data_IF_638232513270
#
_entry.id   IF_638232513270
#
_cell.length_a   1.000
_cell.length_b   1.000
_cell.length_c   1.000
_cell.angle_alpha   90.00
_cell.angle_beta   90.00
_cell.angle_gamma   90.00
#
_symmetry.space_group_name_H-M   'P 1'
#
loop_
_entity.id
_entity.type
_entity.pdbx_description
1 polymer ?
#
# COMPACT_ATOMS: atom_id res chain seq x y z
N UNK A 1 21.05 4.45 8.58
CA UNK A 1 20.47 4.93 7.44
C UNK A 1 19.29 4.23 7.09
N UNK A 2 18.81 3.05 6.50
CA UNK A 2 17.47 2.27 6.08
C UNK A 2 16.87 2.24 7.11
N UNK A 3 17.24 1.76 8.58
CA UNK A 3 16.39 1.48 9.88
C UNK A 3 15.97 2.35 10.70
N UNK A 4 16.83 3.49 10.33
CA UNK A 4 16.65 4.76 10.71
C UNK A 4 15.35 5.19 10.08
N UNK A 5 15.25 5.74 8.92
CA UNK A 5 14.16 6.05 7.98
C UNK A 5 13.09 5.15 8.23
N UNK A 6 13.48 3.64 8.47
CA UNK A 6 12.00 2.86 8.79
C UNK A 6 11.53 3.54 10.17
N UNK A 7 12.50 3.46 11.46
CA UNK A 7 11.98 4.14 12.06
C UNK A 7 10.84 5.26 12.53
N UNK A 8 11.60 6.44 11.38
CA UNK A 8 10.82 7.62 11.75
C UNK A 8 9.46 7.58 10.80
N UNK A 9 9.32 6.48 9.86
CA UNK A 9 8.30 6.09 9.14
C UNK A 9 7.04 5.48 10.26
N UNK A 10 7.57 4.91 11.20
CA UNK A 10 6.60 4.34 11.90
C UNK A 10 5.92 4.98 13.20
N UNK A 11 7.45 6.46 13.78
CA UNK A 11 7.09 7.37 14.83
C UNK A 11 6.02 8.19 14.39
N UNK A 12 4.59 7.82 14.34
CA UNK A 12 3.48 8.52 13.55
C UNK A 12 3.37 9.72 14.38
N UNK A 13 3.23 10.12 15.95
CA UNK A 13 3.42 11.16 16.72
C UNK A 13 4.82 12.22 16.53
N UNK A 14 5.69 11.86 15.94
CA UNK A 14 7.51 12.18 15.81
C UNK A 14 7.53 12.33 17.50
N UNK A 15 7.17 11.74 18.36
CA UNK A 15 7.94 11.84 19.81
C UNK A 15 9.36 11.23 20.17
N UNK A 16 9.81 10.78 18.88
CA UNK A 16 11.66 9.98 18.64
C UNK A 16 11.07 9.05 19.44
N UNK A 17 9.96 7.90 19.56
CA UNK A 17 9.82 6.47 20.47
C UNK A 17 8.55 5.94 19.56
N UNK A 18 8.91 4.27 19.59
CA UNK A 18 7.28 3.54 19.18
C UNK A 18 6.94 3.36 20.46
N UNK A 19 5.60 3.54 20.52
CA UNK A 19 4.49 2.97 21.81
C UNK A 19 4.84 1.45 21.09
N UNK A 20 3.88 0.41 21.78
CA UNK A 20 3.34 -0.68 21.55
C UNK A 20 3.18 -0.97 20.20
N UNK A 21 1.99 -0.38 20.15
CA UNK A 21 0.81 -0.07 18.71
C UNK A 21 1.66 0.31 17.47
N UNK A 22 3.03 1.57 17.56
CA UNK A 22 3.90 1.72 16.67
C UNK A 22 4.65 0.34 16.03
N UNK A 23 4.81 0.23 16.96
CA UNK A 23 5.78 -1.04 16.73
C UNK A 23 5.04 -2.45 16.76
N UNK A 24 4.09 -2.99 16.87
CA UNK A 24 3.36 -3.56 16.30
C UNK A 24 3.05 -3.37 15.14
N UNK A 25 2.65 -2.59 14.61
CA UNK A 25 2.25 -2.00 13.22
C UNK A 25 4.18 -2.60 11.94
N UNK A 26 5.25 -2.13 12.72
CA UNK A 26 6.31 -2.38 12.37
C UNK A 26 6.07 -4.22 12.47
N UNK A 27 5.98 -4.72 13.46
CA UNK A 27 5.76 -6.02 13.59
C UNK A 27 5.30 -6.76 12.61
N UNK A 28 3.78 -6.38 12.33
CA UNK A 28 2.97 -6.84 11.37
C UNK A 28 3.33 -6.31 9.92
N UNK A 29 3.88 -5.77 10.01
CA UNK A 29 4.52 -5.47 8.34
C UNK A 29 5.83 -6.39 8.18
N UNK A 30 6.60 -6.41 8.88
CA UNK A 30 7.74 -7.12 8.59
C UNK A 30 7.89 -8.53 8.88
N UNK A 31 7.31 -9.21 9.92
CA UNK A 31 6.99 -10.46 10.17
C UNK A 31 5.81 -10.96 9.54
N UNK A 32 4.48 -9.92 9.66
CA UNK A 32 3.15 -10.81 9.13
C UNK A 32 2.22 -10.83 10.54
N UNK A 33 2.79 -10.73 11.46
CA UNK A 33 2.02 -11.33 12.92
C UNK A 33 2.25 -10.16 13.93
N UNK A 34 0.88 -10.15 14.84
CA UNK A 34 0.32 -9.00 15.84
C UNK A 34 1.81 -9.73 17.11
N UNK A 35 2.23 -8.74 17.81
CA UNK A 35 3.25 -8.55 19.05
C UNK A 35 2.06 -9.13 20.09
N UNK A 36 2.65 -10.28 20.46
CA UNK A 36 1.90 -10.68 21.87
C UNK A 36 2.20 -9.82 23.07
N UNK A 37 1.50 -10.31 24.01
CA UNK A 37 1.98 -9.50 25.48
C UNK A 37 3.31 -9.97 25.82
N UNK A 38 3.77 -11.59 25.49
CA UNK A 38 5.04 -12.37 25.51
C UNK A 38 6.09 -12.09 24.78
N UNK A 39 6.01 -11.74 23.53
CA UNK A 39 7.09 -10.91 23.00
C UNK A 39 7.73 -9.56 23.20
N UNK A 40 6.36 -8.71 23.34
CA UNK A 40 6.59 -7.85 24.15
C UNK A 40 7.54 -7.84 24.93
N UNK A 41 6.91 -8.49 25.85
CA UNK A 41 7.70 -8.37 27.07
C UNK A 41 9.30 -8.53 27.00
N UNK A 42 9.63 -9.76 26.14
CA UNK A 42 10.55 -10.15 26.14
C UNK A 42 11.15 -9.05 25.32
N UNK A 43 10.59 -8.49 24.43
CA UNK A 43 11.75 -6.93 23.81
C UNK A 43 11.94 -5.75 24.56
N UNK A 44 11.02 -5.63 25.89
CA UNK A 44 11.24 -4.96 26.44
C UNK A 44 12.45 -5.54 27.93
N UNK A 45 12.63 -6.28 28.04
CA UNK A 45 13.69 -7.40 28.70
C UNK A 45 14.94 -6.88 27.97
N UNK A 46 15.27 -7.49 26.75
CA UNK A 46 16.19 -7.24 25.94
C UNK A 46 16.52 -6.03 25.83
N UNK A 47 15.95 -4.59 25.75
CA UNK A 47 16.53 -3.68 25.18
C UNK A 47 16.32 -2.88 27.16
N UNK A 48 16.00 -3.73 27.52
CA UNK A 48 16.00 -3.00 29.16
C UNK A 48 15.21 -1.67 29.15
N UNK A 49 14.11 -1.59 28.91
CA UNK A 49 12.86 -0.89 28.85
C UNK A 49 12.28 -0.99 30.13
N UNK A 50 12.00 -0.27 31.15
CA UNK A 50 11.24 0.03 31.97
C UNK A 50 9.60 0.28 31.45
N UNK A 51 8.49 -0.25 32.86
CA UNK A 51 7.46 -0.11 32.36
C UNK A 51 6.59 0.32 31.63
N UNK A 52 6.89 1.64 31.86
CA UNK A 52 6.70 3.15 31.42
C UNK A 52 7.40 3.79 29.88
N UNK A 53 8.64 3.02 29.65
CA UNK A 53 9.48 3.30 28.31
C UNK A 53 8.90 2.81 27.08
N UNK A 54 9.03 3.47 25.99
CA UNK A 54 8.65 3.30 24.58
C UNK A 54 10.07 3.16 23.90
N UNK A 55 9.94 2.45 22.82
CA UNK A 55 11.10 1.75 22.35
C UNK A 55 11.87 2.98 21.17
N UNK A 56 13.07 3.49 21.99
CA UNK A 56 13.90 4.68 21.22
C UNK A 56 14.84 4.32 20.04
N UNK A 57 14.67 4.70 18.75
CA UNK A 57 15.41 4.43 17.71
C UNK A 57 16.79 3.91 18.16
N UNK A 58 17.37 4.37 19.11
CA UNK A 58 19.21 3.88 19.50
C UNK A 58 18.23 2.03 20.07
N UNK A 59 17.10 1.98 20.60
CA UNK A 59 17.12 0.31 21.13
C UNK A 59 16.52 -0.16 19.69
N UNK A 60 15.76 0.72 18.87
CA UNK A 60 15.18 0.01 18.01
C UNK A 60 16.44 -0.88 17.06
N UNK A 61 17.47 0.16 16.52
CA UNK A 61 18.27 -0.50 16.39
C UNK A 61 19.38 -1.50 16.68
N UNK A 62 19.29 -1.53 17.50
CA UNK A 62 19.68 -2.69 18.53
C UNK A 62 19.14 -3.87 18.69
N UNK A 63 17.85 -3.64 18.54
CA UNK A 63 16.56 -5.11 18.87
C UNK A 63 17.04 -5.92 17.10
N UNK A 64 16.80 -4.75 15.93
CA UNK A 64 17.10 -5.68 14.65
C UNK A 64 19.11 -5.61 14.40
N UNK A 65 19.83 -5.44 15.11
CA UNK A 65 21.26 -5.64 15.32
C UNK A 65 20.99 -7.02 15.33
N UNK A 66 20.81 -7.18 16.91
CA UNK A 66 20.35 -8.85 17.10
C UNK A 66 19.57 -10.04 16.85
N UNK A 67 18.60 -9.20 15.79
CA UNK A 67 17.85 -10.95 15.23
C UNK A 67 18.77 -11.18 13.92
N UNK A 68 19.59 -9.84 13.18
CA UNK A 68 20.72 -10.32 12.23
C UNK A 68 21.65 -11.56 12.40
N UNK A 69 22.23 -11.15 14.16
CA UNK A 69 22.87 -12.06 14.80
C UNK A 69 22.58 -13.24 15.34
N UNK A 70 21.10 -13.57 15.88
CA UNK A 70 20.99 -14.50 16.31
C UNK A 70 21.34 -15.39 14.35
N UNK A 71 21.73 -16.83 15.49
CA UNK A 71 21.93 -18.17 14.78
C UNK A 71 19.65 -18.49 14.20
N UNK A 72 19.05 -18.20 14.75
CA UNK A 72 17.72 -18.54 14.77
C UNK A 72 17.09 -17.88 13.38
N UNK A 73 17.36 -16.30 13.84
CA UNK A 73 16.77 -16.00 12.41
C UNK A 73 17.60 -15.05 11.14
N UNK A 74 17.33 -15.83 9.95
CA UNK A 74 18.30 -15.55 8.64
C UNK A 74 18.24 -14.22 8.46
N UNK A 75 19.58 -13.68 8.09
CA UNK A 75 19.76 -12.54 6.93
C UNK A 75 18.47 -12.24 5.55
N UNK A 76 18.05 -13.55 5.31
CA UNK A 76 16.59 -13.85 4.34
C UNK A 76 15.57 -13.17 5.16
N UNK A 77 15.12 -13.22 6.92
CA UNK A 77 13.91 -12.88 7.14
C UNK A 77 13.89 -11.14 7.25
N UNK A 78 14.97 -11.04 7.59
CA UNK A 78 15.61 -9.34 7.44
C UNK A 78 14.89 -8.63 5.95
N UNK A 79 15.33 -9.29 5.28
CA UNK A 79 15.52 -8.85 3.42
C UNK A 79 14.15 -8.84 3.26
N UNK A 80 13.33 -9.76 3.59
CA UNK A 80 11.92 -10.47 3.40
C UNK A 80 11.33 -9.20 3.86
N UNK A 81 11.32 -8.62 5.23
CA UNK A 81 10.83 -7.75 6.02
C UNK A 81 10.87 -5.98 5.42
N UNK A 82 12.23 -5.85 5.13
CA UNK A 82 12.62 -4.65 4.11
C UNK A 82 12.07 -4.89 3.12
N UNK A 83 12.06 -6.01 2.03
CA UNK A 83 11.12 -6.13 0.27
C UNK A 83 9.69 -5.66 1.06
N UNK A 84 9.41 -6.31 2.37
CA UNK A 84 7.89 -5.89 2.31
C UNK A 84 7.23 -4.20 2.68
N UNK A 85 8.47 -3.56 2.86
CA UNK A 85 8.38 -2.08 3.16
C UNK A 85 8.57 -1.66 1.77
N UNK A 86 9.09 -2.21 0.98
CA UNK A 86 9.54 -1.70 -0.44
C UNK A 86 10.71 -0.71 -0.70
N UNK A 87 11.56 -1.69 0.12
CA UNK A 87 13.22 -1.37 -0.34
C UNK A 87 13.52 -2.37 -0.72
N UNK A 88 14.61 -1.94 -2.09
CA UNK A 88 15.26 -2.81 -2.87
C UNK A 88 16.54 -3.23 -2.07
N UNK A 89 17.12 -4.11 -2.40
CA UNK A 89 18.82 -4.45 -1.99
C UNK A 89 19.69 -3.82 -2.15
N UNK A 90 19.65 -2.31 -2.93
CA UNK A 90 20.25 -1.33 -2.47
C UNK A 90 19.88 -0.25 -1.19
N UNK A 91 18.96 -0.86 -0.60
CA UNK A 91 18.01 -0.21 0.79
C UNK A 91 17.34 0.50 0.11
N UNK A 92 17.25 1.11 -0.85
CA UNK A 92 16.29 2.38 -1.66
C UNK A 92 14.94 2.59 -1.65
N UNK A 93 13.90 3.25 -1.24
CA UNK A 93 12.77 2.47 -1.44
C UNK A 93 12.27 3.09 -3.03
N UNK A 94 11.56 1.72 -3.24
CA UNK A 94 11.26 1.53 -5.05
C UNK A 94 10.04 1.08 -4.92
N UNK A 95 9.34 0.36 -4.43
CA UNK A 95 8.40 -0.06 -4.34
C UNK A 95 7.07 0.73 -3.30
N UNK A 96 7.21 1.56 -2.58
CA UNK A 96 6.40 2.70 -2.38
C UNK A 96 6.26 3.96 -2.85
N UNK A 97 5.18 4.78 -2.95
CA UNK A 97 4.58 5.75 -3.09
C UNK A 97 4.02 6.65 -2.49
N UNK A 98 5.22 7.44 -1.78
CA UNK A 98 4.66 8.10 -0.42
C UNK A 98 3.93 9.44 -1.02
N UNK A 99 2.92 9.62 -0.21
CA UNK A 99 1.64 10.48 -0.35
C UNK A 99 1.93 11.31 0.75
N UNK A 100 1.55 12.60 0.17
CA UNK A 100 1.80 13.96 1.30
C UNK A 100 0.26 14.35 1.36
N UNK A 101 -0.21 13.94 2.99
CA UNK A 101 -1.58 14.43 3.47
C UNK A 101 -1.60 15.90 3.84
N UNK A 102 -1.86 16.98 3.28
CA UNK A 102 -2.02 18.45 3.91
C UNK A 102 -3.31 18.44 4.01
N UNK A 103 -3.55 18.60 5.39
CA UNK A 103 -4.87 18.99 6.55
C UNK A 103 -4.67 20.11 6.83
N UNK A 104 -5.73 20.93 6.13
CA UNK A 104 -5.61 22.33 6.65
C UNK A 104 -7.23 22.53 7.71
N UNK A 105 -6.53 22.64 8.35
CA UNK A 105 -7.73 22.96 9.86
C UNK A 105 -7.79 24.71 10.00
N UNK A 106 -8.62 25.94 10.04
CA UNK A 106 -8.90 26.79 10.73
C UNK A 106 -9.34 26.30 12.28
N UNK A 107 -8.44 26.73 13.31
CA UNK A 107 -8.76 27.65 14.62
C UNK A 107 -8.83 26.43 15.54
N UNK A 108 -8.53 25.22 15.67
CA UNK A 108 -8.39 24.08 16.45
C UNK A 108 -7.12 23.14 16.49
N UNK A 109 -6.85 22.50 17.73
CA UNK A 109 -5.59 21.54 17.47
C UNK A 109 -6.14 20.60 16.20
N UNK A 110 -4.76 19.93 15.38
CA UNK A 110 -5.05 18.70 15.17
C UNK A 110 -4.65 17.65 15.80
N UNK A 111 -5.97 16.68 15.81
CA UNK A 111 -5.09 15.23 16.69
C UNK A 111 -5.31 14.06 15.64
N UNK A 112 -4.82 14.14 14.64
CA UNK A 112 -4.69 12.58 13.61
C UNK A 112 -4.37 11.45 14.57
N UNK A 113 -5.29 10.41 14.81
CA UNK A 113 -4.90 8.75 15.52
C UNK A 113 -5.37 7.88 14.37
N UNK A 114 -4.23 6.89 14.14
CA UNK A 114 -3.79 5.91 13.53
C UNK A 114 -5.57 4.99 14.31
N UNK A 115 -6.37 5.32 13.40
CA UNK A 115 -7.79 4.04 14.21
C UNK A 115 -7.49 2.78 14.14
N UNK A 116 -6.97 2.21 12.61
CA UNK A 116 -7.14 0.45 12.87
C UNK A 116 -5.55 0.24 11.79
N UNK A 117 -5.22 -0.35 11.63
CA UNK A 117 -4.76 -1.03 10.50
C UNK A 117 -5.61 -1.93 9.98
N UNK A 118 -5.95 -1.86 8.72
CA UNK A 118 -6.80 -3.41 7.93
C UNK A 118 -5.94 -3.62 6.84
N UNK A 119 -5.79 -5.09 6.86
CA UNK A 119 -5.30 -6.12 6.19
C UNK A 119 -5.83 -5.54 4.84
N UNK A 120 -4.35 -6.03 3.45
CA UNK A 120 -4.69 -5.87 2.17
C UNK A 120 -6.53 -6.65 1.49
N UNK A 121 -6.86 -7.82 2.40
CA UNK A 121 -7.72 -8.40 1.63
C UNK A 121 -8.56 -8.13 2.12
N UNK A 122 -8.84 -7.37 3.33
CA UNK A 122 -10.03 -6.26 4.25
C UNK A 122 -10.62 -5.36 3.25
N UNK A 123 -9.72 -4.44 2.87
CA UNK A 123 -9.38 -3.62 1.97
C UNK A 123 -9.94 -3.47 0.76
N UNK A 124 -9.40 -5.19 0.13
CA UNK A 124 -9.65 -5.30 -0.92
C UNK A 124 -11.23 -5.27 -0.71
N UNK A 125 -12.19 -6.47 0.17
CA UNK A 125 -13.42 -6.40 0.40
C UNK A 125 -13.94 -5.29 0.63
N UNK A 126 -13.73 -3.97 0.93
CA UNK A 126 -14.51 -3.10 1.18
C UNK A 126 -14.36 -2.12 0.20
N UNK A 127 -13.21 -2.36 -0.41
CA UNK A 127 -13.09 -1.57 -2.45
C UNK A 127 -14.16 -1.92 -3.25
N UNK A 128 -14.40 -3.49 -3.40
CA UNK A 128 -14.58 -4.33 -4.00
C UNK A 128 -16.21 -4.05 -4.16
N UNK A 129 -16.64 -3.70 -3.06
CA UNK A 129 -18.00 -3.73 -2.57
C UNK A 129 -18.23 -1.88 -2.37
N UNK A 130 -17.38 -0.99 -2.28
CA UNK A 130 -17.28 0.40 -2.49
C UNK A 130 -17.53 0.22 -4.13
N UNK A 131 -16.67 -0.16 -5.11
CA UNK A 131 -17.11 0.37 -6.46
C UNK A 131 -18.08 -0.81 -7.10
N UNK A 132 -18.64 -1.81 -6.34
CA UNK A 132 -20.08 -2.18 -6.76
C UNK A 132 -21.27 -1.36 -6.49
N UNK A 133 -21.01 -0.05 -5.95
CA UNK A 133 -21.82 0.52 -5.27
C UNK A 133 -21.98 1.55 -5.41
N UNK A 134 -20.88 1.72 -5.74
CA UNK A 134 -20.65 3.42 -6.84
C UNK A 134 -19.96 3.71 -7.84
N UNK A 135 -19.47 2.87 -8.57
CA UNK A 135 -18.83 2.36 -9.83
C UNK A 135 -19.86 2.23 -10.55
N UNK A 136 -19.46 2.75 -12.07
CA UNK A 136 -19.76 2.46 -13.26
C UNK A 136 -19.78 1.44 -13.67
N UNK A 137 -20.60 0.22 -14.40
CA UNK A 137 -20.23 -1.30 -14.88
C UNK A 137 -19.97 -1.25 -16.05
N UNK A 138 -18.49 -1.64 -16.72
CA UNK A 138 -18.45 -1.66 -18.36
C UNK A 138 -18.86 -2.55 -18.92
N UNK A 139 -19.70 -2.66 -19.55
CA UNK A 139 -19.66 -3.53 -20.49
C UNK A 139 -18.73 -4.03 -21.25
N UNK A 140 -18.30 -5.48 -21.08
CA UNK A 140 -17.20 -6.52 -21.86
C UNK A 140 -18.01 -7.24 -22.87
N UNK A 141 -17.04 -7.49 -24.08
CA UNK A 141 -17.84 -8.60 -24.66
C UNK A 141 -17.32 -10.35 -24.31
N UNK A 142 -16.53 -9.91 -23.17
CA UNK A 142 -16.24 -11.48 -22.37
C UNK A 142 -16.87 -11.35 -20.95
N UNK A 143 -18.00 -12.17 -20.64
CA UNK A 143 -19.06 -12.76 -19.34
C UNK A 143 -18.24 -12.86 -18.68
N UNK A 144 -17.08 -13.05 -18.01
CA UNK A 144 -16.01 -13.96 -17.42
C UNK A 144 -15.26 -12.84 -16.74
N UNK A 145 -15.29 -11.88 -17.25
CA UNK A 145 -14.63 -10.61 -16.73
C UNK A 145 -14.86 -9.19 -16.35
N UNK A 146 -15.29 -9.57 -15.02
CA UNK A 146 -16.10 -8.22 -14.54
C UNK A 146 -15.69 -6.77 -14.78
N UNK A 147 -15.68 -5.85 -15.17
CA UNK A 147 -15.20 -4.60 -14.91
C UNK A 147 -16.17 -3.41 -14.16
N UNK A 148 -15.28 -2.61 -13.45
CA UNK A 148 -16.40 -1.22 -12.93
C UNK A 148 -15.37 -0.11 -12.79
N UNK A 149 -16.07 1.14 -13.26
CA UNK A 149 -15.28 2.37 -13.39
C UNK A 149 -15.89 3.20 -12.38
N UNK A 150 -15.03 3.48 -11.33
CA UNK A 150 -15.56 4.82 -10.43
C UNK A 150 -14.89 5.97 -10.92
N UNK A 151 -15.36 6.85 -11.19
CA UNK A 151 -14.80 7.95 -11.17
C UNK A 151 -15.39 9.50 -10.56
N UNK A 152 -14.15 10.31 -10.16
CA UNK A 152 -14.23 11.75 -9.44
C UNK A 152 -13.81 12.55 -9.94
N UNK A 153 -13.42 13.94 -8.77
CA UNK A 153 -12.36 15.12 -9.27
C UNK A 153 -11.54 14.82 -9.23
N UNK A 154 -10.90 13.94 -8.80
CA UNK A 154 -9.37 13.22 -8.43
C UNK A 154 -8.77 12.22 -9.35
N UNK A 155 -9.40 11.33 -9.57
CA UNK A 155 -9.58 10.16 -10.41
C UNK A 155 -10.55 9.34 -10.90
N UNK A 156 -9.74 8.06 -11.59
CA UNK A 156 -10.75 6.76 -11.85
C UNK A 156 -9.80 5.93 -11.48
N UNK A 157 -11.09 4.92 -10.62
CA UNK A 157 -10.73 3.32 -10.67
C UNK A 157 -10.78 3.30 -11.07
N UNK A 158 -10.02 1.98 -11.48
CA UNK A 158 -10.99 1.13 -12.67
C UNK A 158 -10.86 -0.72 -11.91
N UNK A 159 -11.54 -1.10 -11.64
CA UNK A 159 -12.13 -2.78 -10.76
C UNK A 159 -11.69 -3.46 -12.06
N UNK A 160 -11.26 -4.87 -11.94
CA UNK A 160 -11.35 -5.86 -13.04
C UNK A 160 -11.11 -7.09 -12.22
N UNK A 161 -12.22 -8.27 -12.60
CA UNK A 161 -12.18 -8.78 -12.30
C UNK A 161 -12.12 -10.45 -12.73
N UNK A 162 -11.52 -11.48 -13.14
CA UNK A 162 -11.45 -12.74 -14.23
C UNK A 162 -11.97 -13.65 -13.11
N UNK A 163 -13.25 -13.77 -12.94
CA UNK A 163 -14.03 -15.01 -12.81
C UNK A 163 -14.13 -16.36 -13.79
N UNK A 164 -13.53 -16.36 -15.03
CA UNK A 164 -13.05 -17.20 -16.01
C UNK A 164 -12.32 -18.29 -15.28
N UNK A 165 -11.88 -19.45 -16.48
CA UNK A 165 -11.52 -20.66 -16.19
C UNK A 165 -10.26 -20.27 -17.29
N UNK A 166 -10.30 -18.92 -18.11
CA UNK A 166 -8.62 -18.59 -18.38
C UNK A 166 -8.23 -16.81 -18.55
N UNK A 167 -7.06 -16.84 -18.29
CA UNK A 167 -6.30 -15.72 -18.22
C UNK A 167 -7.02 -14.35 -19.74
N UNK A 168 -7.44 -13.27 -19.47
CA UNK A 168 -8.23 -12.74 -20.24
C UNK A 168 -6.89 -11.24 -20.40
N UNK A 169 -6.63 -10.96 -21.30
CA UNK A 169 -6.31 -9.62 -21.80
C UNK A 169 -7.44 -8.13 -21.59
N UNK A 170 -6.93 -7.19 -20.85
CA UNK A 170 -7.65 -6.14 -21.09
C UNK A 170 -6.93 -5.21 -21.86
N UNK A 171 -7.30 -4.34 -22.82
CA UNK A 171 -6.95 -3.69 -23.28
C UNK A 171 -7.36 -2.23 -22.70
N UNK A 172 -6.72 -1.68 -22.31
CA UNK A 172 -7.37 0.11 -21.57
C UNK A 172 -6.65 1.35 -22.60
N UNK A 173 -7.97 1.51 -23.26
CA UNK A 173 -7.06 3.28 -24.19
C UNK A 173 -7.70 3.92 -22.90
N UNK A 174 -6.41 5.26 -23.15
CA UNK A 174 -6.24 6.37 -21.81
C UNK A 174 -6.08 7.56 -22.89
N UNK A 175 -5.98 7.55 -24.53
CA UNK A 175 -5.78 8.53 -25.49
C UNK A 175 -5.83 9.73 -25.32
N UNK A 176 -6.81 10.68 -24.40
CA UNK A 176 -7.02 11.99 -23.86
C UNK A 176 -6.41 12.49 -22.83
N UNK A 177 -5.57 11.08 -21.53
CA UNK A 177 -5.00 11.60 -20.66
C UNK A 177 -3.84 11.93 -20.85
N UNK A 178 -3.33 13.21 -20.44
CA UNK A 178 -1.91 13.10 -19.89
C UNK A 178 -1.34 13.73 -18.61
N UNK A 179 -2.49 12.80 -17.44
CA UNK A 179 -1.89 12.51 -16.27
C UNK A 179 -1.68 10.74 -15.61
N UNK A 180 -1.40 9.77 -16.67
CA UNK A 180 -1.88 8.93 -15.96
C UNK A 180 -0.14 8.18 -15.54
N UNK A 181 -0.76 8.33 -14.08
CA UNK A 181 0.73 7.41 -13.10
C UNK A 181 -0.12 6.26 -12.92
N UNK A 182 0.28 5.10 -13.78
CA UNK A 182 -0.08 3.79 -14.09
C UNK A 182 0.98 3.09 -12.98
N UNK A 183 0.68 2.76 -11.70
CA UNK A 183 1.72 1.56 -10.66
C UNK A 183 1.80 0.40 -11.92
N UNK A 184 2.11 0.10 -13.61
CA UNK A 184 2.38 -0.92 -14.22
C UNK A 184 3.42 -0.69 -15.05
N UNK A 185 4.48 -0.78 -15.45
CA UNK A 185 5.41 -0.18 -16.40
C UNK A 185 4.27 -0.45 -17.68
N UNK A 186 3.41 0.73 -18.35
CA UNK A 186 2.84 0.82 -19.53
C UNK A 186 3.46 2.19 -20.44
N UNK A 187 3.67 2.00 -21.56
CA UNK A 187 3.96 2.89 -22.66
C UNK A 187 3.03 3.81 -22.86
N UNK A 188 2.69 5.45 -22.18
CA UNK A 188 1.57 5.85 -22.50
C UNK A 188 1.10 6.51 -23.94
N UNK A 189 2.08 6.08 -24.97
CA UNK A 189 1.78 5.90 -26.24
C UNK A 189 0.87 4.84 -27.01
N UNK A 190 0.58 3.77 -25.82
CA UNK A 190 -0.47 2.45 -26.74
C UNK A 190 -1.20 2.46 -25.64
N UNK A 191 -2.18 1.66 -26.56
CA UNK A 191 -3.58 0.93 -25.60
C UNK A 191 -2.63 0.37 -24.11
N UNK A 192 -2.49 0.24 -22.91
CA UNK A 192 -2.10 -0.42 -22.31
C UNK A 192 -2.59 -1.94 -22.28
N UNK A 193 -2.35 -2.58 -22.59
CA UNK A 193 -2.00 -4.22 -22.56
C UNK A 193 -2.06 -4.85 -21.11
N UNK A 194 -3.42 -4.37 -20.15
CA UNK A 194 -3.37 -5.46 -18.83
C UNK A 194 -3.40 -7.24 -19.00
N UNK A 195 -2.95 -7.66 -18.49
CA UNK A 195 -2.87 -9.07 -18.33
C UNK A 195 -3.55 -9.35 -17.35
N UNK A 196 -4.80 -9.80 -17.38
CA UNK A 196 -6.04 -9.98 -15.94
C UNK A 196 -5.80 -11.94 -15.95
N UNK A 197 -4.80 -12.56 -15.39
CA UNK A 197 -5.26 -13.44 -14.47
C UNK A 197 -6.15 -14.45 -14.41
N UNK A 198 -6.50 -15.33 -14.39
CA UNK A 198 -7.55 -16.18 -13.34
C UNK A 198 -7.74 -15.74 -12.21
N UNK A 199 -8.81 -15.98 -11.56
CA UNK A 199 -9.16 -15.70 -9.66
C UNK A 199 -8.13 -14.78 -9.51
N UNK A 200 -7.59 -13.82 -10.08
CA UNK A 200 -7.33 -12.56 -9.78
C UNK A 200 -8.28 -11.22 -9.78
N UNK A 201 -7.75 -10.79 -8.94
CA UNK A 201 -8.58 -9.21 -8.83
C UNK A 201 -7.29 -7.92 -9.16
N UNK A 202 -7.78 -7.11 -9.78
CA UNK A 202 -7.02 -5.93 -10.32
C UNK A 202 -7.62 -4.71 -9.87
N UNK A 203 -6.90 -4.06 -9.22
CA UNK A 203 -7.33 -2.84 -9.20
C UNK A 203 -6.32 -1.22 -9.11
N UNK A 204 -7.35 -0.75 -10.44
CA UNK A 204 -5.99 0.16 -11.75
C UNK A 204 -6.47 1.61 -11.42
N UNK A 205 -5.52 2.37 -10.55
CA UNK A 205 -5.86 3.77 -10.60
C UNK A 205 -5.22 4.69 -11.97
N UNK A 206 -6.15 5.11 -11.93
CA UNK A 206 -5.70 6.80 -12.86
C UNK A 206 -5.92 8.24 -12.01
N UNK A 207 -5.06 8.62 -11.84
CA UNK A 207 -4.62 10.13 -11.13
C UNK A 207 -5.06 11.00 -11.89
N UNK A 208 -5.96 12.40 -11.49
CA UNK A 208 -5.70 13.48 -12.20
C UNK A 208 -4.58 14.13 -11.50
N UNK A 209 -3.33 14.55 -12.77
CA UNK A 209 -3.01 15.95 -12.67
C UNK A 209 -3.65 17.38 -12.04
N UNK A 210 -3.23 17.88 -10.86
CA UNK A 210 -3.99 19.06 -10.29
C UNK A 210 -4.03 20.22 -11.48
N UNK A 211 -4.45 20.16 -12.48
CA UNK A 211 -4.75 21.43 -13.58
C UNK A 211 -6.30 21.70 -14.02
N UNK A 212 -6.90 22.58 -13.42
CA UNK A 212 -8.35 22.47 -12.95
C UNK A 212 -9.58 22.33 -14.31
N UNK A 213 -8.49 22.40 -15.25
CA UNK A 213 -9.08 22.76 -16.93
C UNK A 213 -9.93 21.62 -17.91
N UNK A 214 -9.40 20.12 -17.13
CA UNK A 214 -9.61 19.11 -17.86
C UNK A 214 -10.13 18.11 -17.40
N UNK A 215 -11.57 18.27 -18.06
CA UNK A 215 -12.17 16.32 -17.59
C UNK A 215 -11.53 15.34 -18.72
N UNK A 216 -10.75 14.33 -17.59
CA UNK A 216 -10.46 13.03 -18.52
C UNK A 216 -11.89 12.54 -18.66
N UNK A 217 -12.23 12.25 -19.92
CA UNK A 217 -13.34 11.44 -20.58
C UNK A 217 -12.60 10.10 -20.91
N UNK A 218 -12.86 9.07 -20.09
CA UNK A 218 -11.96 7.76 -19.69
C UNK A 218 -13.04 6.82 -20.49
N UNK A 219 -13.09 7.54 -21.88
CA UNK A 219 -13.68 6.42 -23.21
C UNK A 219 -12.80 4.88 -23.13
N UNK A 220 -12.50 4.55 -21.85
CA UNK A 220 -11.97 2.75 -21.89
C UNK A 220 -13.04 1.93 -22.80
N UNK A 221 -12.67 2.10 -24.15
CA UNK A 221 -13.04 1.24 -25.12
C UNK A 221 -12.31 0.06 -24.33
N UNK A 222 -12.70 -0.99 -23.43
CA UNK A 222 -12.50 -2.18 -22.80
C UNK A 222 -12.65 -3.01 -23.99
N UNK A 223 -11.72 -3.68 -24.60
CA UNK A 223 -11.75 -5.24 -25.09
C UNK A 223 -11.13 -5.84 -24.67
N UNK A 224 -11.65 -7.04 -24.69
CA UNK A 224 -10.79 -8.70 -24.16
C UNK A 224 -10.42 -9.06 -26.06
N UNK A 225 -9.46 -9.14 -25.84
CA UNK A 225 -8.71 -10.38 -26.61
C UNK A 225 -8.54 -11.62 -26.31
#
# INVERSE_FOLDING_TARGET
DALEYIFDLFDFDDNKQLDRNEYNLWTIRTAGEEITDEDWSSIRENVGLDIDENVSKDKFLKLNNFEVQDEDTSEQDLWNGLKSLGFNYALELDMMCSFNLTVHINQSDLHLKPTSYVELAEIKKILVKFLENKGQKIKLNVSSVQCFNYKDDCGSILFVENKGISDARLSVQVKDSNNVALNLPIDARQPSLINVLRDTTQIIWFAHKLDSQRKMELDAIVQVQ
#
